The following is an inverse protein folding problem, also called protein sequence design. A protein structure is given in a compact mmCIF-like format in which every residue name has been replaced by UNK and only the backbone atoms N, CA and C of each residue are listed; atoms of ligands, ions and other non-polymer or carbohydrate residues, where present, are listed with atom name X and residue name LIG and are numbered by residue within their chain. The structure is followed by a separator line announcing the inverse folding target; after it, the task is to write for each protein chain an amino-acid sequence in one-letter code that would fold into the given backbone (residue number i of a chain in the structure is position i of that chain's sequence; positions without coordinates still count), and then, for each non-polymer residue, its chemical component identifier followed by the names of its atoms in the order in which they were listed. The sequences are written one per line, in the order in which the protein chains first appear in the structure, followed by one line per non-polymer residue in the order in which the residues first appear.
data_IF_321262691969
#
_entry.id   IF_321262691969
#
_cell.length_a   1.000
_cell.length_b   1.000
_cell.length_c   1.000
_cell.angle_alpha   90.00
_cell.angle_beta   90.00
_cell.angle_gamma   90.00
#
_symmetry.space_group_name_H-M   'P 1'
#
loop_
_entity.id
_entity.type
_entity.pdbx_description
1 polymer ?
#
# COMPACT_ATOMS: atom_id res chain seq x y z
N UNK A 1 -5.86 -12.32 5.09
CA UNK A 1 -4.25 -12.56 4.65
C UNK A 1 -3.08 -12.06 5.51
N UNK A 2 -2.08 -13.30 5.39
CA UNK A 2 -0.86 -12.79 6.46
C UNK A 2 0.46 -12.74 5.63
N UNK A 3 1.40 -12.08 5.50
CA UNK A 3 2.51 -11.90 5.20
C UNK A 3 3.48 -13.14 5.72
N UNK A 4 4.22 -14.07 4.81
CA UNK A 4 5.14 -14.80 5.47
C UNK A 4 6.41 -14.72 5.39
N UNK A 5 7.20 -13.74 4.24
CA UNK A 5 8.14 -13.15 4.25
C UNK A 5 7.98 -11.53 3.75
N UNK A 6 8.81 -10.92 4.77
CA UNK A 6 9.15 -10.01 4.72
C UNK A 6 9.95 -9.53 3.23
N UNK A 7 9.63 -8.67 1.68
CA UNK A 7 10.12 -8.60 0.40
C UNK A 7 11.25 -7.42 0.86
N UNK A 8 12.43 -7.43 -0.05
CA UNK A 8 13.49 -6.46 0.39
C UNK A 8 12.63 -5.06 -0.34
N UNK A 9 11.76 -4.41 -1.65
CA UNK A 9 11.47 -3.87 -1.36
C UNK A 9 9.69 -4.10 -1.15
N UNK A 10 9.18 -3.20 -0.76
CA UNK A 10 7.85 -3.00 -0.46
C UNK A 10 6.81 -2.29 -1.52
N UNK A 11 6.28 -3.02 -2.22
CA UNK A 11 5.37 -2.15 -3.40
C UNK A 11 3.90 -2.14 -2.90
N UNK A 12 3.62 -0.60 -2.80
CA UNK A 12 2.05 -0.68 -2.14
C UNK A 12 1.10 0.14 -3.18
N UNK A 13 -0.05 -0.97 -3.70
CA UNK A 13 -0.85 0.19 -5.00
C UNK A 13 -1.68 0.93 -4.03
N UNK A 14 -2.25 1.76 -3.71
CA UNK A 14 -3.36 2.85 -3.23
C UNK A 14 -4.31 2.46 -4.45
N UNK A 15 -5.51 1.73 -3.83
CA UNK A 15 -6.33 1.82 -4.80
C UNK A 15 -7.25 2.70 -5.17
N UNK A 16 -6.63 3.84 -5.74
CA UNK A 16 -7.24 5.32 -6.55
C UNK A 16 -8.37 5.06 -7.46
N UNK A 17 -8.47 4.10 -7.98
CA UNK A 17 -9.63 3.70 -9.31
C UNK A 17 -10.71 3.27 -8.87
N UNK A 18 -12.03 3.25 -8.08
CA UNK A 18 -13.03 2.43 -8.34
C UNK A 18 -14.04 2.77 -9.48
N UNK A 19 -14.69 1.46 -9.89
CA UNK A 19 -15.80 1.47 -10.92
C UNK A 19 -16.52 2.13 -10.06
N UNK A 20 -17.58 2.90 -10.40
CA UNK A 20 -18.88 3.88 -10.30
C UNK A 20 -19.89 3.20 -10.97
N UNK A 21 -20.61 2.35 -10.43
CA UNK A 21 -22.15 2.22 -11.06
C UNK A 21 -22.92 3.10 -11.70
N UNK A 22 -23.23 4.07 -11.14
CA UNK A 22 -24.03 5.49 -10.67
C UNK A 22 -23.63 5.91 -12.08
N UNK A 23 -22.00 6.13 -13.07
CA UNK A 23 -21.48 6.48 -13.80
C UNK A 23 -21.20 5.61 -14.91
N UNK A 24 -21.32 4.27 -14.40
CA UNK A 24 -21.13 2.94 -15.67
C UNK A 24 -19.75 3.49 -15.72
N UNK A 25 -18.57 3.75 -15.25
CA UNK A 25 -17.06 3.84 -15.45
C UNK A 25 -16.30 4.25 -14.09
N UNK A 26 -15.20 3.75 -14.25
CA UNK A 26 -13.53 3.85 -13.34
C UNK A 26 -14.09 5.45 -13.44
N UNK A 27 -13.47 5.72 -11.94
CA UNK A 27 -13.72 7.51 -11.63
C UNK A 27 -12.37 7.11 -10.60
N UNK A 28 -11.54 8.08 -10.93
CA UNK A 28 -10.54 8.16 -9.61
C UNK A 28 -10.92 9.21 -8.35
N UNK A 29 -9.84 8.48 -7.08
CA UNK A 29 -10.59 8.19 -5.85
C UNK A 29 -9.73 9.61 -5.32
N UNK A 30 -10.27 11.12 -5.58
CA UNK A 30 -9.24 11.72 -4.84
C UNK A 30 -8.90 12.61 -3.41
N UNK A 31 -9.70 11.33 -2.45
CA UNK A 31 -9.43 11.45 -1.49
C UNK A 31 -8.15 11.71 -0.32
N UNK A 32 -7.99 12.46 0.42
CA UNK A 32 -6.29 12.78 1.05
C UNK A 32 -6.65 11.53 1.56
N UNK A 33 -4.66 10.61 1.73
CA UNK A 33 -4.46 9.47 2.10
C UNK A 33 -3.29 10.29 2.57
N UNK A 34 -2.67 9.90 3.84
CA UNK A 34 -1.61 10.09 4.67
C UNK A 34 -0.52 8.76 4.55
N UNK A 35 0.87 8.76 4.08
CA UNK A 35 1.46 7.92 4.23
C UNK A 35 2.77 8.34 5.66
N UNK A 36 3.22 7.14 6.19
CA UNK A 36 4.17 7.65 6.84
C UNK A 36 6.03 7.46 6.03
N UNK A 37 6.98 8.00 6.21
CA UNK A 37 8.21 8.23 5.67
C UNK A 37 8.99 6.58 6.31
N UNK A 38 8.72 6.31 7.64
CA UNK A 38 8.71 4.74 8.12
C UNK A 38 7.93 3.47 8.29
N UNK A 39 7.68 2.73 7.46
CA UNK A 39 6.75 1.60 7.94
C UNK A 39 6.85 0.21 8.43
N UNK A 40 6.02 0.13 9.61
CA UNK A 40 6.06 -1.63 10.23
C UNK A 40 4.98 -2.26 9.31
N UNK A 41 5.16 -3.42 9.33
CA UNK A 41 4.11 -4.45 8.69
C UNK A 41 3.53 -4.85 10.01
N UNK A 42 2.48 -5.05 10.57
CA UNK A 42 1.85 -5.98 11.45
C UNK A 42 1.37 -6.88 10.94
N UNK A 43 0.50 -7.37 9.66
CA UNK A 43 0.44 -8.22 9.46
C UNK A 43 1.02 -9.61 9.00
N UNK A 44 2.20 -9.69 9.17
CA UNK A 44 2.82 -11.31 9.49
C UNK A 44 2.41 -12.66 9.68
N UNK A 45 2.96 -13.79 9.43
CA UNK A 45 2.95 -14.69 9.91
C UNK A 45 3.62 -14.80 11.18
N UNK A 46 3.44 -15.99 12.21
CA UNK A 46 3.80 -15.60 13.79
C UNK A 46 5.39 -16.41 13.50
N UNK A 47 5.71 -17.39 11.91
CA UNK A 47 6.56 -17.78 11.63
C UNK A 47 7.66 -16.78 11.18
N UNK A 48 7.25 -15.56 10.73
CA UNK A 48 8.22 -14.43 9.61
C UNK A 48 9.34 -13.98 10.41
N UNK A 49 10.30 -14.63 9.75
CA UNK A 49 11.61 -13.65 9.92
C UNK A 49 11.82 -12.52 9.86
N UNK A 50 12.27 -11.67 11.00
CA UNK A 50 12.71 -10.37 11.16
C UNK A 50 11.16 -9.40 11.45
N UNK A 51 9.92 -9.83 12.27
CA UNK A 51 8.94 -9.38 12.34
C UNK A 51 8.86 -7.41 12.65
N UNK A 52 10.32 -7.15 13.05
CA UNK A 52 10.67 -5.70 13.91
C UNK A 52 11.11 -4.65 12.44
N UNK A 53 11.45 -5.43 11.25
CA UNK A 53 11.98 -4.87 9.80
C UNK A 53 10.89 -3.87 10.04
N UNK A 54 11.21 -2.42 9.72
CA UNK A 54 10.93 -1.23 9.05
C UNK A 54 11.74 -1.09 7.74
N UNK A 55 10.48 -0.50 6.88
CA UNK A 55 10.47 -0.20 5.63
C UNK A 55 10.91 1.55 5.59
N UNK A 56 11.77 1.67 4.91
CA UNK A 56 11.87 3.25 4.65
C UNK A 56 11.45 3.68 3.13
N UNK A 57 10.45 5.13 3.15
CA UNK A 57 9.77 5.38 2.10
C UNK A 57 10.90 5.91 0.94
N UNK A 58 11.26 4.89 -0.19
CA UNK A 58 12.34 5.19 -1.51
C UNK A 58 11.59 6.33 -2.43
N UNK A 59 10.11 5.65 -2.70
CA UNK A 59 9.98 6.03 -4.30
C UNK A 59 8.17 6.59 -3.62
N UNK A 60 7.60 7.64 -4.38
CA UNK A 60 6.04 7.85 -4.81
C UNK A 60 5.98 7.87 -6.27
N UNK A 61 4.71 7.69 -6.59
CA UNK A 61 4.30 7.40 -8.42
C UNK A 61 3.02 8.17 -8.29
N UNK A 62 3.06 9.62 -8.14
CA UNK A 62 1.88 10.21 -8.70
C UNK A 62 1.33 10.21 -10.21
N UNK A 63 0.01 10.03 -9.91
CA UNK A 63 -0.85 10.24 -11.12
C UNK A 63 -1.55 11.44 -11.54
N UNK A 64 -1.22 12.73 -12.09
CA UNK A 64 -2.42 13.60 -12.40
C UNK A 64 -2.55 13.55 -13.47
N UNK A 65 -4.29 14.34 -13.31
CA UNK A 65 -5.51 13.78 -14.19
C UNK A 65 -6.13 12.83 -13.18
#
# INVERSE_FOLDING_TARGET
MRVKKLPMILALHLKRFKYMEQLHRYTKLSYRVVFPLELRLFNTSGDAVNLDRMYDLVAVVVHCG
#
